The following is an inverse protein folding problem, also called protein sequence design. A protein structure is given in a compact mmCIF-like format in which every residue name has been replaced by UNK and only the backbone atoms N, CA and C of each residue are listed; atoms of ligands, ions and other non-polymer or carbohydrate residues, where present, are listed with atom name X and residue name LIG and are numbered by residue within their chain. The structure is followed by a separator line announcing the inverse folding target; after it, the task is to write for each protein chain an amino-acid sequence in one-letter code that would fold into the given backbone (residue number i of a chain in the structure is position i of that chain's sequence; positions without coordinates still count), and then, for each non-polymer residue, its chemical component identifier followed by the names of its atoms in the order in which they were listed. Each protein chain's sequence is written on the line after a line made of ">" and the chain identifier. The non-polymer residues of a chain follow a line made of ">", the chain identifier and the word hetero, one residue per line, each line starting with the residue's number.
data_IF_120822430113
#
_entry.id   IF_120822430113
#
_cell.length_a   1.000
_cell.length_b   1.000
_cell.length_c   1.000
_cell.angle_alpha   90.00
_cell.angle_beta   90.00
_cell.angle_gamma   90.00
#
_symmetry.space_group_name_H-M   'P 1'
#
loop_
_entity.id
_entity.type
_entity.pdbx_description
1 polymer ?
#
# COMPACT_ATOMS: atom_id res chain seq x y z
N UNK A 1 -1.90 -17.75 12.27
CA UNK A 1 -3.18 -18.35 13.00
C UNK A 1 -3.53 -19.19 12.03
N UNK A 2 -4.54 -20.17 12.47
CA UNK A 2 -5.28 -20.74 11.59
C UNK A 2 -6.49 -20.07 10.60
N UNK A 3 -6.68 -19.02 11.24
CA UNK A 3 -7.70 -18.00 10.65
C UNK A 3 -6.82 -17.73 9.49
N UNK A 4 -5.66 -17.12 9.73
CA UNK A 4 -4.77 -16.77 8.07
C UNK A 4 -4.71 -17.75 7.36
N UNK A 5 -4.46 -19.08 7.84
CA UNK A 5 -4.34 -20.20 6.85
C UNK A 5 -5.27 -20.22 5.89
N UNK A 6 -6.89 -20.35 6.49
CA UNK A 6 -7.85 -20.60 5.84
C UNK A 6 -7.94 -19.25 4.99
N UNK A 7 -7.82 -17.94 5.16
CA UNK A 7 -7.73 -16.93 4.43
C UNK A 7 -7.10 -17.17 3.14
N UNK A 8 -5.50 -17.64 3.42
CA UNK A 8 -4.96 -17.81 2.12
C UNK A 8 -5.42 -19.13 1.48
N UNK A 9 -6.05 -20.39 1.77
CA UNK A 9 -7.16 -21.18 1.49
C UNK A 9 -7.91 -20.73 0.69
N UNK A 10 -9.05 -19.84 1.17
CA UNK A 10 -10.03 -19.08 0.14
C UNK A 10 -9.44 -18.44 -0.84
N UNK A 11 -8.60 -17.81 -0.62
CA UNK A 11 -7.88 -16.55 -1.29
C UNK A 11 -7.58 -17.20 -2.49
N UNK A 12 -6.50 -18.50 -2.70
CA UNK A 12 -6.02 -19.32 -3.57
C UNK A 12 -7.49 -20.11 -4.46
N UNK A 13 -8.34 -20.74 -3.85
CA UNK A 13 -9.39 -21.81 -4.21
C UNK A 13 -10.32 -21.08 -4.97
N UNK A 14 -10.75 -19.98 -4.38
CA UNK A 14 -11.90 -18.91 -5.12
C UNK A 14 -11.91 -18.04 -5.47
N UNK A 15 -11.08 -17.04 -4.94
CA UNK A 15 -10.79 -15.42 -5.33
C UNK A 15 -10.05 -15.57 -6.49
N UNK A 16 -8.56 -16.58 -6.83
CA UNK A 16 -7.96 -16.35 -7.83
C UNK A 16 -8.54 -16.46 -8.94
N UNK A 17 -9.58 -17.56 -8.86
CA UNK A 17 -10.55 -17.82 -9.94
C UNK A 17 -11.54 -16.93 -10.62
N UNK A 18 -12.25 -16.68 -9.61
CA UNK A 18 -13.80 -15.83 -10.01
C UNK A 18 -13.54 -14.40 -9.26
N UNK A 19 -12.36 -13.98 -8.88
CA UNK A 19 -12.92 -12.69 -8.47
C UNK A 19 -11.28 -12.07 -8.46
N UNK A 20 -10.75 -12.16 -9.51
CA UNK A 20 -9.08 -11.44 -9.63
C UNK A 20 -9.49 -10.06 -9.58
N UNK A 21 -8.57 -9.26 -9.00
CA UNK A 21 -8.85 -7.42 -9.50
C UNK A 21 -8.81 -7.33 -10.80
N UNK A 22 -8.23 -7.86 -11.87
CA UNK A 22 -7.80 -7.75 -13.04
C UNK A 22 -9.66 -7.95 -13.91
N UNK A 23 -10.29 -8.76 -13.24
CA UNK A 23 -11.65 -8.88 -14.17
C UNK A 23 -12.63 -7.54 -14.30
N UNK A 24 -12.05 -6.75 -13.20
CA UNK A 24 -12.66 -5.49 -12.79
C UNK A 24 -11.87 -4.16 -13.72
N UNK A 25 -12.14 -3.83 -14.39
CA UNK A 25 -11.51 -2.40 -14.90
C UNK A 25 -10.82 -0.90 -13.79
N UNK A 26 -9.98 -0.53 -14.23
CA UNK A 26 -9.38 0.21 -13.11
C UNK A 26 -10.39 1.81 -12.08
N UNK A 27 -11.27 2.08 -13.14
CA UNK A 27 -12.65 2.79 -13.36
C UNK A 27 -13.10 2.11 -12.06
N UNK A 28 -13.70 0.90 -12.72
CA UNK A 28 -14.64 0.16 -11.39
C UNK A 28 -13.87 -0.13 -10.14
N UNK A 29 -12.74 -0.64 -10.21
CA UNK A 29 -12.19 -0.74 -9.17
C UNK A 29 -12.20 0.75 -7.74
N UNK A 30 -11.91 1.80 -8.80
CA UNK A 30 -11.96 2.99 -7.67
C UNK A 30 -13.11 3.44 -7.58
N UNK A 31 -14.26 3.72 -8.65
CA UNK A 31 -15.57 3.74 -8.32
C UNK A 31 -15.87 3.00 -7.15
N UNK A 32 -16.14 1.56 -7.06
CA UNK A 32 -16.43 0.80 -5.80
C UNK A 32 -16.02 1.58 -4.78
N UNK A 33 -13.95 1.92 -4.56
CA UNK A 33 -13.53 1.69 -3.73
C UNK A 33 -14.41 3.16 -2.90
N UNK A 34 -14.61 4.46 -3.86
CA UNK A 34 -14.81 5.40 -3.24
C UNK A 34 -16.49 5.74 -2.79
N UNK A 35 -17.22 5.14 -3.67
CA UNK A 35 -18.89 4.70 -3.23
C UNK A 35 -18.67 3.63 -1.70
N UNK A 36 -17.76 2.63 -1.51
CA UNK A 36 -18.14 2.16 -0.43
C UNK A 36 -17.17 2.78 0.75
N UNK A 37 -16.12 3.56 0.59
CA UNK A 37 -15.54 4.38 1.55
C UNK A 37 -16.13 5.95 2.42
N UNK A 38 -16.87 5.99 1.16
CA UNK A 38 -18.19 7.28 1.16
C UNK A 38 -19.11 7.25 2.37
N UNK A 39 -19.86 5.80 2.01
CA UNK A 39 -21.06 5.21 2.90
C UNK A 39 -20.83 4.27 4.07
N UNK A 40 -19.28 4.39 4.52
CA UNK A 40 -19.14 3.36 5.71
C UNK A 40 -18.38 4.60 6.34
N UNK A 41 -17.12 3.72 6.64
CA UNK A 41 -15.85 4.60 7.87
C UNK A 41 -16.09 6.35 7.38
N UNK A 42 -16.26 6.86 6.36
CA UNK A 42 -15.53 8.29 6.19
C UNK A 42 -17.34 9.19 6.60
N UNK A 43 -18.49 8.25 6.33
CA UNK A 43 -19.63 8.71 6.64
C UNK A 43 -19.27 9.42 8.04
N UNK A 44 -19.76 10.79 7.68
CA UNK A 44 -19.97 11.87 9.48
C UNK A 44 -21.13 11.09 10.02
N UNK A 45 -21.82 10.84 10.07
CA UNK A 45 -22.73 9.70 10.47
C UNK A 45 -22.87 8.36 11.39
N UNK A 46 -21.74 8.09 10.76
CA UNK A 46 -21.55 6.68 11.23
C UNK A 46 -21.08 6.32 12.27
N UNK A 47 -21.56 5.16 12.84
CA UNK A 47 -21.31 4.90 14.47
C UNK A 47 -20.21 4.63 14.62
N UNK A 48 -19.11 5.09 15.94
CA UNK A 48 -18.17 5.26 16.47
C UNK A 48 -17.21 3.79 16.59
N UNK A 49 -17.93 2.60 16.85
CA UNK A 49 -16.98 1.47 16.50
C UNK A 49 -16.83 1.08 14.84
N UNK A 50 -17.68 1.60 14.07
CA UNK A 50 -17.10 1.57 12.61
C UNK A 50 -16.68 2.51 12.21
N UNK A 51 -16.02 3.33 12.29
CA UNK A 51 -14.98 4.47 12.33
C UNK A 51 -13.57 3.58 11.56
N UNK A 52 -13.05 2.84 12.20
CA UNK A 52 -11.58 2.37 11.92
C UNK A 52 -11.88 0.97 10.77
N UNK A 53 -10.92 1.60 10.13
CA UNK A 53 -10.88 0.73 8.61
C UNK A 53 -10.50 -0.48 9.39
N UNK A 54 -10.21 -0.83 10.25
CA UNK A 54 -9.65 -2.32 10.67
C UNK A 54 -10.63 -3.10 11.15
N UNK A 55 -11.89 -2.24 11.64
CA UNK A 55 -13.56 -3.29 11.78
C UNK A 55 -13.89 -3.79 10.29
N UNK A 56 -13.82 -2.99 9.25
CA UNK A 56 -14.30 -3.10 7.86
C UNK A 56 -12.78 -4.28 7.47
N UNK A 57 -11.85 -4.10 7.68
CA UNK A 57 -10.92 -5.11 7.10
C UNK A 57 -11.45 -6.53 7.92
N UNK A 58 -11.74 -6.70 8.85
CA UNK A 58 -11.49 -7.86 10.03
C UNK A 58 -12.89 -8.66 9.38
N UNK A 59 -13.96 -7.51 9.31
CA UNK A 59 -15.20 -7.93 8.98
C UNK A 59 -15.37 -8.55 7.33
N UNK A 60 -14.52 -7.95 6.44
CA UNK A 60 -14.53 -8.51 4.89
C UNK A 60 -14.06 -9.84 4.87
N UNK A 61 -12.86 -10.13 6.11
CA UNK A 61 -11.88 -11.41 6.12
C UNK A 61 -13.00 -12.42 6.53
N UNK A 62 -13.79 -12.43 7.50
CA UNK A 62 -14.57 -13.12 8.16
C UNK A 62 -15.75 -12.99 6.67
N UNK A 63 -16.38 -12.30 6.19
CA UNK A 63 -17.06 -12.83 4.99
C UNK A 63 -16.44 -13.52 4.09
N UNK A 64 -15.08 -13.26 3.74
CA UNK A 64 -14.55 -14.14 2.37
C UNK A 64 -14.69 -15.66 2.85
N UNK A 65 -14.30 -16.18 4.08
CA UNK A 65 -14.23 -17.25 4.50
C UNK A 65 -14.90 -17.68 4.57
N UNK A 66 -16.47 -17.47 5.58
CA UNK A 66 -17.83 -18.08 6.10
C UNK A 66 -18.57 -18.03 4.92
N UNK A 67 -18.84 -16.68 4.07
CA UNK A 67 -19.90 -16.94 2.86
C UNK A 67 -19.38 -17.24 1.69
N UNK A 68 -18.42 -16.58 0.99
CA UNK A 68 -17.66 -17.43 -0.26
C UNK A 68 -17.37 -18.94 -0.70
N UNK A 69 -17.26 -19.31 0.79
CA UNK A 69 -16.40 -20.55 0.84
C UNK A 69 -17.91 -21.73 0.68
N UNK A 70 -19.18 -20.93 0.20
CA UNK A 70 -20.47 -21.89 0.46
C UNK A 70 -21.43 -21.90 -0.56
N UNK A 71 -20.88 -21.65 -1.97
CA UNK A 71 -21.11 -21.73 -3.12
C UNK A 71 -22.32 -20.69 -3.26
N UNK A 72 -22.21 -19.49 -3.17
CA UNK A 72 -22.93 -18.48 -3.45
C UNK A 72 -22.76 -17.61 -4.12
N UNK A 73 -24.04 -16.99 -4.94
CA UNK A 73 -23.72 -16.35 -6.29
C UNK A 73 -22.90 -15.02 -5.67
N UNK A 74 -22.23 -14.58 -6.37
CA UNK A 74 -21.48 -13.33 -6.57
C UNK A 74 -22.28 -11.99 -7.01
N UNK A 75 -23.53 -11.89 -7.30
CA UNK A 75 -23.97 -10.84 -8.25
C UNK A 75 -25.54 -10.33 -7.38
N UNK A 76 -25.18 -10.13 -5.81
CA UNK A 76 -25.44 -9.94 -4.49
C UNK A 76 -25.21 -8.87 -4.12
N UNK A 77 -26.24 -7.93 -3.70
CA UNK A 77 -25.75 -6.45 -3.04
C UNK A 77 -24.96 -7.40 -1.44
N UNK A 78 -23.87 -6.77 -1.38
CA UNK A 78 -22.79 -6.52 -0.54
C UNK A 78 -23.59 -6.29 0.98
N UNK A 79 -24.42 -5.25 0.64
CA UNK A 79 -25.33 -4.81 2.27
C UNK A 79 -25.96 -5.58 2.78
N UNK A 80 -26.21 -7.08 2.20
CA UNK A 80 -26.98 -8.27 3.02
C UNK A 80 -26.30 -8.78 3.82
N UNK A 81 -24.97 -8.60 3.48
CA UNK A 81 -24.01 -9.57 4.31
C UNK A 81 -23.37 -8.57 5.57
N UNK A 82 -23.45 -7.17 5.50
CA UNK A 82 -22.70 -6.97 6.10
C UNK A 82 -23.75 -6.04 7.27
N UNK A 83 -25.09 -6.71 7.01
CA UNK A 83 -25.72 -6.65 8.62
C UNK A 83 -25.91 -7.66 9.39
N UNK A 84 -24.82 -8.67 9.08
CA UNK A 84 -24.90 -9.73 9.60
C UNK A 84 -23.91 -9.82 11.05
N UNK A 85 -24.52 -9.38 11.96
CA UNK A 85 -23.59 -9.65 13.57
C UNK A 85 -22.79 -10.46 14.02
N UNK A 86 -22.85 -11.38 13.17
CA UNK A 86 -22.13 -12.46 13.55
C UNK A 86 -20.91 -12.41 12.59
N UNK A 87 -20.68 -11.56 12.24
CA UNK A 87 -19.19 -11.26 11.13
C UNK A 87 -19.09 -10.12 11.77
N UNK A 88 -19.15 -9.50 12.65
CA UNK A 88 -18.85 -8.08 13.39
C UNK A 88 -17.89 -8.55 14.65
N UNK A 89 -17.04 -7.71 14.97
CA UNK A 89 -16.56 -8.05 16.84
C UNK A 89 -17.97 -7.74 17.98
N UNK A 90 -17.90 -8.40 18.85
CA UNK A 90 -18.42 -8.39 20.16
C UNK A 90 -19.05 -6.66 20.17
N UNK A 91 -18.34 -5.50 19.93
CA UNK A 91 -18.44 -4.44 19.88
C UNK A 91 -19.39 -3.20 19.26
N UNK A 92 -20.17 -4.30 17.69
CA UNK A 92 -21.17 -3.33 17.12
C UNK A 92 -22.17 -4.51 16.98
N UNK A 93 -22.88 -3.30 17.40
CA UNK A 93 -24.62 -4.10 17.80
C UNK A 93 -25.55 -3.62 16.50
N UNK A 94 -26.68 -3.96 16.32
CA UNK A 94 -27.47 -4.02 15.24
C UNK A 94 -27.80 -2.49 14.61
N UNK A 95 -27.96 -1.07 15.89
CA UNK A 95 -27.56 -0.19 16.02
C UNK A 95 -26.59 0.48 15.03
N UNK A 96 -25.63 0.07 15.42
CA UNK A 96 -24.58 0.79 14.79
C UNK A 96 -24.63 0.04 13.44
N UNK A 97 -25.00 -0.96 13.43
CA UNK A 97 -25.43 -1.22 11.60
C UNK A 97 -25.71 -0.82 10.51
N UNK A 98 -27.22 -0.11 11.74
CA UNK A 98 -28.31 1.23 10.57
C UNK A 98 -27.59 2.33 10.45
N UNK A 99 -25.92 3.05 10.78
CA UNK A 99 -25.39 3.85 10.31
C UNK A 99 -24.85 3.87 9.12
N UNK A 100 -24.85 3.00 8.64
CA UNK A 100 -24.63 2.93 7.02
C UNK A 100 -25.30 2.71 6.15
N UNK A 101 -25.08 2.70 4.53
CA UNK A 101 -25.63 1.96 3.44
C UNK A 101 -25.27 1.81 2.45
N UNK A 102 -24.41 0.81 1.92
CA UNK A 102 -23.65 1.06 0.65
C UNK A 102 -24.56 0.56 -0.29
N UNK A 103 -24.25 1.19 -1.05
CA UNK A 103 -24.93 1.15 -2.40
C UNK A 103 -25.42 -0.30 -3.31
N UNK A 104 -26.62 -0.33 -3.95
CA UNK A 104 -26.84 -1.87 -4.52
C UNK A 104 -25.73 -2.21 -5.74
N UNK A 105 -24.94 -1.02 -6.26
CA UNK A 105 -23.94 -1.39 -7.10
C UNK A 105 -22.42 -2.41 -6.58
N UNK A 106 -22.67 -2.14 -5.46
CA UNK A 106 -21.48 -2.84 -4.81
C UNK A 106 -21.72 -4.00 -4.61
N UNK A 107 -21.99 -4.99 -5.29
CA UNK A 107 -22.16 -6.61 -5.18
C UNK A 107 -20.95 -7.14 -4.43
N UNK A 108 -21.50 -8.49 -3.65
CA UNK A 108 -20.49 -9.36 -3.44
C UNK A 108 -19.12 -9.77 -4.31
N UNK A 109 -19.16 -9.75 -5.55
CA UNK A 109 -18.02 -10.00 -6.13
C UNK A 109 -17.18 -8.59 -6.30
N UNK A 110 -17.61 -7.87 -5.67
CA UNK A 110 -16.11 -6.84 -4.63
C UNK A 110 -15.74 -6.65 -3.62
N UNK A 111 -15.87 -7.72 -2.93
CA UNK A 111 -15.46 -7.80 -2.09
C UNK A 111 -13.97 -7.50 -1.74
N UNK A 112 -13.29 -8.86 -2.79
CA UNK A 112 -11.88 -8.64 -2.64
C UNK A 112 -10.83 -7.29 -2.85
N UNK A 113 -11.45 -6.36 -3.99
CA UNK A 113 -11.09 -5.13 -4.61
C UNK A 113 -11.39 -4.33 -3.42
N UNK A 114 -12.28 -4.41 -2.51
CA UNK A 114 -12.51 -3.56 -1.48
C UNK A 114 -11.44 -3.51 -0.38
N UNK A 115 -10.95 -4.88 -0.06
CA UNK A 115 -10.41 -4.97 0.84
C UNK A 115 -9.21 -4.94 0.82
N UNK A 116 -8.67 -5.06 -0.76
CA UNK A 116 -7.25 -4.29 -1.50
C UNK A 116 -6.82 -3.15 -1.01
N UNK A 117 -7.99 -2.49 -1.56
CA UNK A 117 -8.12 -0.94 -1.16
C UNK A 117 -7.74 -0.61 0.19
N UNK A 118 -8.92 -0.84 1.20
CA UNK A 118 -8.51 -0.77 2.87
C UNK A 118 -7.27 -1.17 3.09
N UNK A 119 -6.40 -2.60 2.97
CA UNK A 119 -5.38 -2.61 3.24
C UNK A 119 -3.97 -1.31 2.69
N UNK A 120 -4.13 -1.29 1.18
CA UNK A 120 -3.17 -0.24 0.84
C UNK A 120 -3.37 1.23 2.12
N UNK A 121 -4.49 1.48 2.36
CA UNK A 121 -5.09 2.79 3.14
C UNK A 121 -4.53 2.51 4.13
N UNK A 122 -4.99 1.34 5.15
CA UNK A 122 -4.11 1.55 6.35
C UNK A 122 -2.57 1.24 6.18
N UNK A 123 -1.79 0.34 5.07
CA UNK A 123 -0.34 0.51 5.32
C UNK A 123 0.19 1.82 4.74
N UNK A 124 -0.63 2.72 3.88
CA UNK A 124 -0.22 4.55 4.05
C UNK A 124 -0.63 5.17 5.23
N UNK A 125 -0.98 4.64 6.08
CA UNK A 125 -1.46 5.34 7.83
C UNK A 125 -0.38 4.81 8.78
N UNK A 126 0.11 3.79 8.59
CA UNK A 126 0.38 3.00 8.92
C UNK A 126 2.33 3.24 8.97
N UNK A 127 2.84 4.01 8.06
CA UNK A 127 4.42 4.25 7.57
C UNK A 127 4.36 5.65 8.04
N UNK A 128 5.61 4.96 9.52
CA UNK A 128 5.80 6.33 10.22
C UNK A 128 6.74 7.31 9.34
N UNK A 129 5.97 8.48 9.43
CA UNK A 129 6.92 10.09 8.74
C UNK A 129 7.96 9.99 8.65
N UNK A 130 8.81 9.16 8.30
CA UNK A 130 9.90 9.49 7.79
C UNK A 130 9.83 10.92 7.43
N UNK A 131 10.44 11.46 8.19
CA UNK A 131 10.71 13.18 7.77
C UNK A 131 10.27 13.43 5.95
N UNK A 132 9.69 14.54 5.61
CA UNK A 132 9.40 14.88 4.07
C UNK A 132 10.62 16.35 4.30
N UNK A 133 11.59 15.30 4.80
CA UNK A 133 12.98 16.27 4.11
C UNK A 133 12.54 16.51 2.56
N UNK A 134 12.54 17.52 2.27
CA UNK A 134 12.48 18.57 0.98
C UNK A 134 13.56 17.18 -0.51
N UNK A 135 13.22 17.02 -1.17
CA UNK A 135 13.95 16.76 -2.32
C UNK A 135 15.04 18.15 -2.49
N UNK A 136 16.35 18.77 -1.57
CA UNK A 136 16.76 18.94 -2.47
C UNK A 136 17.51 18.35 -3.47
N UNK A 137 16.97 18.44 -5.10
CA UNK A 137 17.65 18.12 -6.00
C UNK A 137 18.97 18.23 -5.76
N UNK A 138 19.72 16.92 -5.25
CA UNK A 138 21.28 16.72 -5.75
C UNK A 138 21.95 16.20 -7.00
N UNK A 139 21.76 16.86 -7.34
CA UNK A 139 22.99 16.87 -9.21
C UNK A 139 23.30 16.17 -9.44
N UNK A 140 23.72 15.50 -9.90
CA UNK A 140 24.17 13.70 -9.96
C UNK A 140 25.69 13.95 -10.09
N UNK A 141 26.34 15.28 -10.02
CA UNK A 141 27.55 15.57 -10.21
C UNK A 141 28.33 15.19 -8.92
N UNK A 142 27.70 15.44 -7.51
CA UNK A 142 28.27 15.83 -6.20
C UNK A 142 28.73 13.73 -5.94
N UNK A 143 28.08 12.45 -6.52
CA UNK A 143 28.43 11.38 -6.28
C UNK A 143 29.67 10.77 -6.69
N UNK A 144 30.37 11.75 -8.10
CA UNK A 144 30.93 11.29 -9.08
C UNK A 144 32.68 11.36 -7.99
N UNK A 145 32.38 13.15 -7.14
CA UNK A 145 33.84 13.14 -6.48
C UNK A 145 34.08 12.41 -5.21
N UNK A 146 33.20 11.59 -4.66
CA UNK A 146 33.37 10.56 -3.44
C UNK A 146 34.08 9.52 -4.36
N UNK A 147 33.80 8.69 -5.69
CA UNK A 147 34.66 7.32 -5.76
C UNK A 147 35.95 7.64 -6.60
N UNK A 148 35.87 8.57 -6.70
CA UNK A 148 37.45 8.90 -7.33
C UNK A 148 38.13 9.50 -6.34
N UNK A 149 37.99 9.46 -5.54
CA UNK A 149 39.18 9.59 -4.32
C UNK A 149 39.68 8.56 -3.77
N UNK A 150 38.74 7.59 -3.61
CA UNK A 150 39.48 6.30 -3.17
C UNK A 150 40.36 5.05 -3.90
N UNK A 151 40.41 6.12 -5.63
CA UNK A 151 41.41 5.29 -6.77
C UNK A 151 42.47 5.76 -6.71
N UNK A 152 43.01 6.79 -6.35
CA UNK A 152 44.29 7.90 -6.44
C UNK A 152 44.94 7.53 -4.79
N UNK A 153 44.58 6.94 -4.00
CA UNK A 153 45.28 6.67 -2.67
C UNK A 153 46.57 5.37 -3.02
N UNK A 154 46.36 4.86 -3.85
CA UNK A 154 47.19 3.30 -3.96
C UNK A 154 48.05 3.23 -4.95
N UNK A 155 48.51 4.82 -5.72
CA UNK A 155 49.50 4.49 -6.98
C UNK A 155 50.16 6.00 -6.61
N UNK A 156 50.86 6.00 -5.54
CA UNK A 156 52.16 6.90 -6.24
C UNK A 156 53.70 6.30 -6.00
N UNK A 157 54.03 6.22 -7.32
CA UNK A 157 55.55 5.80 -7.27
C UNK A 157 56.65 6.92 -6.80
N UNK A 158 57.72 6.84 -5.77
CA UNK A 158 58.55 7.54 -5.37
C UNK A 158 59.21 7.85 -6.60
N UNK A 159 58.85 9.30 -7.16
CA UNK A 159 60.26 9.74 -8.32
C UNK A 159 60.41 11.22 -7.56
N UNK A 160 61.86 11.36 -6.80
CA UNK A 160 62.06 13.04 -6.72
C UNK A 160 63.52 12.98 -7.73
N UNK A 161 63.24 14.11 -8.04
CA UNK A 161 64.45 14.78 -8.89
C UNK A 161 64.54 15.93 -8.54
N UNK A 162 65.67 16.39 -7.99
CA UNK A 162 66.54 17.28 -8.01
C UNK A 162 66.38 18.71 -8.35
N UNK A 163 66.71 19.42 -7.56
CA UNK A 163 67.40 21.07 -7.99
C UNK A 163 68.50 20.99 -8.77
N UNK A 164 68.46 21.68 -9.85
CA UNK A 164 69.76 22.52 -10.20
C UNK A 164 69.15 23.72 -10.86
N UNK A 165 68.87 24.51 -10.22
CA UNK A 165 69.24 26.03 -10.97
C UNK A 165 70.63 25.98 -11.38
N UNK A 166 70.89 26.46 -12.86
CA UNK A 166 71.87 27.38 -13.47
C UNK A 166 71.64 28.10 -14.15
N UNK A 167 72.18 29.48 -14.77
CA UNK A 167 72.46 30.36 -15.30
C UNK A 167 72.60 29.97 -16.83
N UNK A 168 71.87 30.64 -17.88
CA UNK A 168 72.69 31.46 -18.88
C UNK A 168 71.46 31.50 -20.13
N UNK A 169 71.04 33.02 -20.40
CA UNK A 169 71.68 34.11 -20.50
C UNK A 169 71.82 34.16 -22.29
N UNK A 170 71.28 34.78 -22.89
CA UNK A 170 71.20 34.88 -24.82
C UNK A 170 72.83 34.92 -24.91
N UNK A 171 73.49 35.29 -26.30
CA UNK A 171 74.26 35.18 -26.91
C UNK A 171 74.41 36.92 -27.43
N UNK A 172 75.08 37.08 -27.31
CA UNK A 172 75.72 38.65 -28.18
C UNK A 172 77.02 38.20 -28.78
N UNK A 173 76.94 37.97 -30.10
CA UNK A 173 77.85 38.04 -31.38
C UNK A 173 79.39 37.41 -31.06
#
# INVERSE_FOLDING_TARGET
>A
MLEETAFDQVLRDYIKKELVEETFSVDERQRVLDEFSAETFEKQTIAPPLKSVDAWISMLKRLMIRVLNANVSLDVPLQLYLERTDLWSDRVTDVDLASFQVADSVLLQHTYVILCGLEKKQQANNRPMLQLNKPTVQTVEGQRQKAQAWFDETAKPTITPKVVSDKKQKLRV
#
